data_IF_453062912601
#
_entry.id   IF_453062912601
#
_cell.length_a   1.000
_cell.length_b   1.000
_cell.length_c   1.000
_cell.angle_alpha   90.00
_cell.angle_beta   90.00
_cell.angle_gamma   90.00
#
_symmetry.space_group_name_H-M   'P 1'
#
loop_
_entity.id
_entity.type
_entity.pdbx_description
1 polymer ?
#
# COMPACT_ATOMS: atom_id res chain seq x y z
N UNK A 1 -2.60 -12.42 37.77
CA UNK A 1 -3.69 -12.10 36.68
C UNK A 1 -3.40 -13.27 35.14
N UNK A 2 -4.19 -13.57 34.78
CA UNK A 2 -3.79 -14.88 33.26
C UNK A 2 -3.71 -14.08 32.47
N UNK A 3 -2.87 -13.36 31.93
CA UNK A 3 -2.37 -12.78 30.75
C UNK A 3 -2.38 -13.33 29.43
N UNK A 4 -2.90 -15.09 29.59
CA UNK A 4 -2.82 -16.38 28.46
C UNK A 4 -3.27 -15.41 27.28
N UNK A 5 -4.72 -15.07 27.23
CA UNK A 5 -5.61 -14.78 26.65
C UNK A 5 -5.20 -13.10 26.07
N UNK A 6 -4.51 -12.34 26.91
CA UNK A 6 -4.01 -10.89 26.43
C UNK A 6 -3.16 -10.99 25.32
N UNK A 7 -2.13 -11.77 25.99
CA UNK A 7 -0.77 -12.41 24.95
C UNK A 7 -1.59 -12.79 23.50
N UNK A 8 -2.29 -13.66 23.49
CA UNK A 8 -2.77 -14.33 22.89
C UNK A 8 -3.38 -13.17 21.32
N UNK A 9 -4.48 -12.13 22.06
CA UNK A 9 -5.06 -10.98 21.25
C UNK A 9 -3.81 -10.17 20.53
N UNK A 10 -3.03 -10.02 21.21
CA UNK A 10 -2.10 -8.63 20.94
C UNK A 10 -0.98 -9.48 19.89
N UNK A 11 -0.63 -10.68 19.88
CA UNK A 11 -0.38 -11.69 18.81
C UNK A 11 -1.34 -11.61 17.75
N UNK A 12 -2.21 -11.21 18.06
CA UNK A 12 -3.01 -11.45 16.68
C UNK A 12 -3.11 -10.31 15.98
N UNK A 13 -3.25 -9.42 16.87
CA UNK A 13 -3.12 -7.90 16.22
C UNK A 13 -2.11 -7.84 15.73
N UNK A 14 -0.71 -8.29 16.28
CA UNK A 14 0.36 -7.70 15.11
C UNK A 14 0.79 -8.24 14.21
N UNK A 15 -0.14 -9.49 13.91
CA UNK A 15 0.28 -10.72 12.46
C UNK A 15 -1.02 -9.82 11.92
N UNK A 16 -2.27 -9.61 12.15
CA UNK A 16 -3.02 -8.63 11.11
C UNK A 16 -2.25 -7.43 11.07
N UNK A 17 -1.43 -6.56 11.43
CA UNK A 17 -0.77 -5.20 11.29
C UNK A 17 -0.10 -5.82 10.04
N UNK A 18 0.99 -6.60 10.13
CA UNK A 18 2.45 -7.18 9.13
C UNK A 18 1.55 -7.31 8.26
N UNK A 19 0.08 -8.44 8.17
CA UNK A 19 -0.33 -8.66 6.82
C UNK A 19 -0.70 -7.46 6.04
N UNK A 20 -1.33 -6.60 7.44
CA UNK A 20 -2.26 -5.24 6.30
C UNK A 20 -0.86 -4.24 5.52
N UNK A 21 0.23 -4.55 6.73
CA UNK A 21 1.28 -3.40 5.73
C UNK A 21 1.77 -4.21 4.88
N UNK A 22 2.22 -5.41 4.51
CA UNK A 22 2.47 -6.29 3.16
C UNK A 22 1.28 -6.00 2.11
N UNK A 23 -0.14 -6.21 2.31
CA UNK A 23 -0.73 -5.70 1.77
C UNK A 23 -0.79 -4.79 0.82
N UNK A 24 -0.22 -3.67 1.87
CA UNK A 24 -0.20 -2.00 1.50
C UNK A 24 0.77 -2.10 0.48
N UNK A 25 1.94 -2.55 0.55
CA UNK A 25 3.20 -2.83 0.29
C UNK A 25 2.46 -3.19 -1.14
N UNK A 26 1.93 -4.56 -1.48
CA UNK A 26 2.21 -5.10 -2.57
C UNK A 26 1.17 -4.09 -3.18
N UNK A 27 -0.15 -3.87 -2.87
CA UNK A 27 -0.75 -2.29 -3.61
C UNK A 27 -0.23 -1.14 -4.10
N UNK A 28 0.97 -1.17 -3.27
CA UNK A 28 1.39 0.50 -3.66
C UNK A 28 2.66 0.12 -5.28
N UNK A 29 3.74 -1.42 -4.95
CA UNK A 29 3.91 -2.39 -6.17
C UNK A 29 3.45 -2.10 -7.56
N UNK A 30 2.10 -2.64 -7.12
CA UNK A 30 1.49 -2.78 -8.37
C UNK A 30 1.01 -1.47 -9.22
N UNK A 31 0.59 -0.51 -8.28
CA UNK A 31 -0.05 0.40 -8.03
C UNK A 31 1.09 1.47 -9.45
N UNK A 32 2.81 1.61 -8.67
CA UNK A 32 3.37 1.99 -9.48
C UNK A 32 3.86 1.62 -11.14
N UNK A 33 4.21 0.36 -10.77
CA UNK A 33 4.23 -0.68 -11.88
C UNK A 33 3.48 -0.25 -13.24
N UNK A 34 1.85 0.01 -12.52
CA UNK A 34 0.43 0.15 -13.80
C UNK A 34 0.92 1.51 -14.16
N UNK A 35 1.65 2.65 -13.01
CA UNK A 35 1.23 3.87 -14.04
C UNK A 35 2.80 4.45 -14.35
N UNK A 36 3.87 3.21 -14.50
CA UNK A 36 5.13 3.37 -14.89
C UNK A 36 5.04 3.09 -16.70
N UNK A 37 4.07 1.93 -17.26
CA UNK A 37 4.34 1.03 -18.07
C UNK A 37 3.29 1.82 -19.12
N UNK A 38 2.21 2.56 -18.51
CA UNK A 38 1.45 4.10 -19.76
C UNK A 38 1.53 5.02 -19.55
N UNK A 39 2.40 6.03 -20.01
CA UNK A 39 2.54 7.35 -19.15
C UNK A 39 1.46 8.32 -19.78
N UNK A 40 0.13 8.12 -20.74
CA UNK A 40 -0.51 8.61 -21.65
C UNK A 40 -1.34 8.86 -20.57
N UNK A 41 -1.41 9.39 -19.44
CA UNK A 41 -2.48 9.59 -18.24
C UNK A 41 -3.47 8.93 -18.19
N UNK A 42 -4.13 7.64 -18.64
CA UNK A 42 -5.16 6.94 -18.67
C UNK A 42 -5.02 6.02 -17.68
N UNK A 43 -3.76 5.75 -16.80
CA UNK A 43 -3.13 4.85 -15.94
C UNK A 43 -3.76 5.56 -14.33
N UNK A 44 -4.04 6.52 -14.66
CA UNK A 44 -4.05 7.38 -12.66
C UNK A 44 -5.59 7.28 -12.63
N UNK A 45 -6.63 7.31 -13.64
CA UNK A 45 -7.93 7.61 -13.35
C UNK A 45 -8.31 6.07 -13.28
N UNK A 46 -7.48 4.94 -13.89
CA UNK A 46 -8.02 3.52 -13.33
C UNK A 46 -7.66 3.10 -11.82
N UNK A 47 -6.48 3.67 -11.51
CA UNK A 47 -5.88 3.53 -10.35
C UNK A 47 -6.12 4.14 -9.16
N UNK A 48 -6.70 5.28 -9.31
CA UNK A 48 -7.70 6.51 -8.44
C UNK A 48 -8.89 5.44 -8.23
N UNK A 49 -9.33 4.91 -9.51
CA UNK A 49 -10.69 3.84 -9.17
C UNK A 49 -10.54 2.47 -8.67
N UNK A 50 -9.75 1.80 -8.83
CA UNK A 50 -9.62 0.89 -8.11
C UNK A 50 -8.85 0.36 -6.38
N UNK A 51 -7.73 1.34 -6.46
CA UNK A 51 -7.01 1.75 -5.33
C UNK A 51 -8.00 2.35 -3.98
N UNK A 52 -8.89 3.45 -4.71
CA UNK A 52 -9.82 4.40 -3.63
C UNK A 52 -8.78 5.94 -3.37
N UNK A 53 -7.78 5.78 -3.93
CA UNK A 53 -6.50 7.15 -3.27
C UNK A 53 -6.98 8.12 -4.41
N UNK A 54 -6.30 9.23 -3.68
CA UNK A 54 -6.40 10.39 -4.19
C UNK A 54 -5.72 10.82 -5.42
N UNK A 55 -5.44 11.36 -6.39
CA UNK A 55 -4.64 11.85 -7.22
C UNK A 55 -3.33 12.07 -6.29
N UNK A 56 -3.54 12.87 -5.56
CA UNK A 56 -2.17 13.66 -4.47
C UNK A 56 -1.51 12.63 -3.91
N UNK A 57 -2.49 11.45 -3.21
CA UNK A 57 -1.36 10.15 -2.42
C UNK A 57 -1.13 9.49 -3.64
N UNK A 58 -1.45 9.65 -4.93
CA UNK A 58 -0.71 8.55 -6.34
C UNK A 58 0.52 9.35 -6.36
N UNK A 59 0.85 11.14 -6.48
CA UNK A 59 1.79 11.54 -6.43
C UNK A 59 2.63 11.25 -5.37
N UNK A 60 2.44 11.55 -4.60
CA UNK A 60 3.18 11.24 -3.28
C UNK A 60 3.64 9.36 -3.45
N UNK A 61 3.33 8.83 -3.74
CA UNK A 61 3.41 7.62 -3.66
C UNK A 61 4.93 7.41 -5.26
N UNK A 62 3.93 7.87 -6.18
CA UNK A 62 5.38 7.87 -7.39
C UNK A 62 6.61 8.86 -7.04
N UNK A 63 6.52 9.75 -6.34
CA UNK A 63 7.67 10.41 -5.75
C UNK A 63 8.76 9.60 -5.01
N UNK A 64 8.11 9.33 -3.74
CA UNK A 64 8.68 7.99 -3.06
C UNK A 64 9.02 7.13 -3.41
N UNK A 65 8.70 6.23 -5.00
CA UNK A 65 9.41 5.05 -5.92
C UNK A 65 10.28 5.56 -6.41
N UNK A 66 10.31 6.80 -7.17
CA UNK A 66 11.46 7.56 -7.95
C UNK A 66 12.35 7.87 -6.87
N UNK A 67 12.73 8.42 -5.55
CA UNK A 67 13.63 8.17 -4.53
C UNK A 67 14.23 7.10 -4.18
N UNK A 68 13.09 5.67 -4.11
CA UNK A 68 13.99 4.97 -3.80
C UNK A 68 14.36 3.80 -5.06
N UNK A 69 14.01 4.40 -6.40
CA UNK A 69 14.72 3.46 -7.77
C UNK A 69 16.03 4.35 -8.00
N UNK A 70 16.44 5.79 -7.66
CA UNK A 70 16.94 6.39 -8.39
C UNK A 70 19.04 5.91 -7.59
#
# INVERSE_FOLDING_TARGET
MDTAKLQLAAQRYREAEAALDAARADLRAEAVAALQQDPKRGDQGEVVRITGWTREQIRTIMKAAEELGG
#
